data_IF_412326877800
#
_entry.id   IF_412326877800
#
_cell.length_a   1.000
_cell.length_b   1.000
_cell.length_c   1.000
_cell.angle_alpha   90.00
_cell.angle_beta   90.00
_cell.angle_gamma   90.00
#
_symmetry.space_group_name_H-M   'P 1'
#
loop_
_entity.id
_entity.type
_entity.pdbx_description
1 polymer ?
#
# COMPACT_ATOMS: atom_id res chain seq x y z
N UNK A 1 8.77 -6.69 9.71
CA UNK A 1 8.79 -6.72 8.17
C UNK A 1 8.31 -5.66 6.71
N UNK A 2 7.75 -5.87 6.47
CA UNK A 2 7.17 -4.52 5.22
C UNK A 2 7.12 -3.31 6.00
N UNK A 3 6.56 -3.11 7.40
CA UNK A 3 6.37 -1.34 8.12
C UNK A 3 8.16 -1.11 8.28
N UNK A 4 8.89 -2.55 8.32
CA UNK A 4 10.63 -1.89 8.62
C UNK A 4 10.84 -1.63 7.13
N UNK A 5 10.80 -2.10 6.07
CA UNK A 5 11.21 -2.22 4.97
C UNK A 5 10.82 -0.83 4.46
N UNK A 6 10.04 0.09 5.35
CA UNK A 6 9.11 1.01 4.22
C UNK A 6 10.27 2.33 5.57
N UNK A 7 10.04 1.95 7.00
CA UNK A 7 10.49 2.76 7.19
C UNK A 7 12.43 3.17 7.44
N UNK A 8 13.09 1.93 6.57
CA UNK A 8 13.92 2.32 6.49
C UNK A 8 14.29 2.91 5.36
N UNK A 9 13.72 3.33 4.38
CA UNK A 9 13.91 3.81 2.77
C UNK A 9 14.30 4.91 3.25
N UNK A 10 15.54 5.84 2.98
CA UNK A 10 16.02 6.98 2.73
C UNK A 10 15.25 8.23 2.37
N UNK A 11 13.72 8.15 1.72
CA UNK A 11 13.23 8.94 0.86
C UNK A 11 12.24 9.58 2.14
N UNK A 12 12.61 9.62 3.61
CA UNK A 12 11.14 9.37 4.74
C UNK A 12 10.47 10.84 4.88
N UNK A 13 11.19 12.35 4.57
CA UNK A 13 10.63 13.05 4.91
C UNK A 13 8.79 13.15 4.39
N UNK A 14 8.95 13.01 2.95
CA UNK A 14 7.45 12.99 2.69
C UNK A 14 6.26 11.93 3.03
N UNK A 15 7.10 10.34 3.04
CA UNK A 15 6.07 9.83 3.92
C UNK A 15 6.06 9.33 5.67
N UNK A 16 6.72 10.20 6.25
CA UNK A 16 6.45 10.44 7.69
C UNK A 16 5.28 11.66 7.79
N UNK A 17 5.52 12.60 6.65
CA UNK A 17 4.48 13.39 7.08
C UNK A 17 2.98 13.30 6.18
N UNK A 18 3.30 12.70 5.45
CA UNK A 18 1.77 11.40 4.55
C UNK A 18 1.11 11.06 5.72
N UNK A 19 2.07 10.23 6.59
CA UNK A 19 1.60 9.33 7.70
C UNK A 19 0.70 9.84 8.69
N UNK A 20 1.34 11.39 9.10
CA UNK A 20 0.39 12.39 10.18
C UNK A 20 -0.64 12.60 9.72
N UNK A 21 -1.14 12.67 8.54
CA UNK A 21 -2.20 13.13 7.86
C UNK A 21 -2.88 12.21 7.63
N UNK A 22 -2.46 11.35 7.55
CA UNK A 22 -3.60 10.03 7.29
C UNK A 22 -4.42 9.99 7.48
N UNK A 23 -5.61 9.33 7.20
CA UNK A 23 -6.96 9.10 7.56
C UNK A 23 -7.31 7.56 7.53
N UNK A 24 -6.38 6.71 6.55
CA UNK A 24 -6.15 5.19 6.56
C UNK A 24 -4.75 5.17 6.19
N UNK A 25 -4.78 3.55 6.64
CA UNK A 25 -3.45 2.93 6.22
C UNK A 25 -4.09 1.73 5.73
N UNK A 26 -3.53 0.93 4.21
CA UNK A 26 -3.78 0.06 3.69
C UNK A 26 -2.68 -0.76 3.48
N UNK A 27 -2.14 -1.79 4.06
CA UNK A 27 -0.67 -2.37 3.95
C UNK A 27 -0.80 -4.12 2.99
N UNK A 28 -0.14 -4.32 2.03
CA UNK A 28 -0.34 -5.42 1.69
C UNK A 28 0.52 -5.49 1.16
N UNK A 29 1.28 -7.22 1.79
CA UNK A 29 2.86 -7.26 2.21
C UNK A 29 3.03 -7.75 0.26
N UNK A 30 1.65 -8.50 -0.54
CA UNK A 30 2.08 -8.89 -1.38
C UNK A 30 1.31 -8.54 -2.66
N UNK A 31 1.22 -7.74 -3.20
CA UNK A 31 0.58 -7.48 -4.67
C UNK A 31 1.69 -7.93 -5.86
N UNK A 32 0.61 -8.75 -6.64
CA UNK A 32 1.41 -9.51 -7.40
C UNK A 32 0.78 -8.31 -9.00
N UNK A 33 1.90 -7.99 -9.99
CA UNK A 33 1.46 -7.47 -10.64
C UNK A 33 1.77 -8.57 -12.15
N UNK A 34 0.79 -8.22 -13.20
CA UNK A 34 1.27 -9.15 -14.49
C UNK A 34 1.03 -7.51 -15.70
N UNK A 35 1.80 -7.59 -16.36
CA UNK A 35 1.76 -6.57 -17.67
C UNK A 35 2.84 -6.68 -18.72
N UNK A 36 2.02 -6.38 -19.70
CA UNK A 36 2.96 -5.88 -21.10
C UNK A 36 2.65 -5.05 -21.71
N UNK A 37 1.54 -4.24 -22.23
CA UNK A 37 1.28 -3.10 -22.71
C UNK A 37 -0.31 -2.90 -21.68
N UNK A 38 -1.29 -3.64 -21.52
CA UNK A 38 -2.00 -3.32 -20.50
C UNK A 38 -1.71 -4.38 -19.44
N UNK A 39 -2.07 -4.08 -18.38
CA UNK A 39 -1.87 -4.88 -16.98
C UNK A 39 -2.46 -5.13 -15.78
N UNK A 40 -2.88 -6.17 -14.93
CA UNK A 40 -3.31 -6.03 -14.22
C UNK A 40 -2.81 -6.27 -12.61
N UNK A 41 -2.98 -5.97 -11.67
CA UNK A 41 -2.14 -5.93 -10.40
C UNK A 41 -3.18 -6.55 -9.23
N UNK A 42 -3.19 -7.27 -8.26
CA UNK A 42 -3.96 -8.06 -7.05
C UNK A 42 -2.93 -8.08 -6.02
N UNK A 43 -3.58 -7.90 -5.47
CA UNK A 43 -2.99 -8.24 -3.77
C UNK A 43 -4.41 -7.98 -2.63
N UNK A 44 -4.16 -8.99 -1.49
CA UNK A 44 -4.96 -8.65 -0.11
C UNK A 44 -4.14 -8.41 0.77
N UNK A 45 -4.52 -7.46 1.96
CA UNK A 45 -4.12 -6.45 2.87
C UNK A 45 -5.06 -6.33 3.72
N UNK A 46 -4.29 -5.66 5.04
CA UNK A 46 -5.21 -5.12 5.77
C UNK A 46 -5.11 -3.41 5.56
N UNK A 47 -5.91 -3.04 5.75
CA UNK A 47 -6.82 -1.88 6.14
C UNK A 47 -7.30 -1.15 7.34
N UNK A 48 -6.16 -0.28 7.93
CA UNK A 48 -6.45 0.47 9.18
C UNK A 48 -7.24 1.92 8.77
N UNK A 49 -8.30 2.30 9.83
CA UNK A 49 -8.82 4.30 9.90
C UNK A 49 -8.40 4.41 11.43
N UNK A 50 -8.07 5.54 10.99
CA UNK A 50 -8.06 6.65 12.14
C UNK A 50 -9.37 7.18 12.32
N UNK A 51 -9.24 7.02 13.68
CA UNK A 51 -10.70 8.28 14.62
C UNK A 51 -9.93 9.69 14.48
N UNK A 52 -10.22 10.37 13.27
CA UNK A 52 -10.39 11.76 13.19
C UNK A 52 -10.37 12.92 14.89
N UNK A 53 -11.42 12.45 15.88
CA UNK A 53 -11.65 12.87 16.82
C UNK A 53 -11.13 12.37 18.43
N UNK A 54 -10.49 10.83 18.30
CA UNK A 54 -9.70 10.19 19.56
C UNK A 54 -8.20 10.20 19.42
N UNK A 55 -7.65 10.28 17.47
CA UNK A 55 -6.07 9.78 17.30
C UNK A 55 -6.43 8.01 17.43
N UNK A 56 -6.97 7.37 17.73
CA UNK A 56 -6.95 6.02 17.90
C UNK A 56 -6.90 5.27 16.48
N UNK A 57 -6.90 4.09 15.89
CA UNK A 57 -6.65 3.48 14.55
C UNK A 57 -7.26 2.47 15.46
N UNK A 58 -8.32 2.10 14.41
CA UNK A 58 -9.44 1.42 14.34
C UNK A 58 -9.47 0.19 13.08
N UNK A 59 -9.29 -1.36 13.29
CA UNK A 59 -9.36 -2.34 12.43
C UNK A 59 -8.39 -3.46 13.06
N UNK A 60 -8.17 -4.62 12.51
CA UNK A 60 -8.31 -4.57 11.18
C UNK A 60 -9.57 -5.13 10.40
N UNK A 61 -9.49 -4.35 9.33
CA UNK A 61 -10.18 -4.95 7.87
C UNK A 61 -9.39 -5.57 6.88
N UNK A 62 -10.27 -6.71 6.69
CA UNK A 62 -9.34 -7.37 4.94
C UNK A 62 -9.92 -7.12 3.90
N UNK A 63 -9.24 -6.37 2.88
CA UNK A 63 -9.51 -6.32 1.86
C UNK A 63 -8.91 -6.73 0.21
N UNK A 64 -9.12 -7.28 -0.66
CA UNK A 64 -8.60 -7.74 -1.81
C UNK A 64 -8.65 -6.76 -2.40
N UNK A 65 -7.50 -5.80 -3.68
CA UNK A 65 -7.98 -4.86 -4.50
C UNK A 65 -7.13 -5.46 -5.68
N UNK A 66 -7.65 -5.22 -6.59
CA UNK A 66 -7.66 -5.44 -8.02
C UNK A 66 -7.12 -3.87 -8.47
N UNK A 67 -5.74 -3.87 -9.58
CA UNK A 67 -5.71 -2.61 -10.04
C UNK A 67 -5.40 -2.91 -11.93
N UNK A 68 -5.69 -1.74 -12.38
CA UNK A 68 -5.66 -1.77 -14.14
C UNK A 68 -4.79 -0.72 -14.48
N UNK A 69 -3.51 -0.88 -15.06
CA UNK A 69 -2.47 -0.36 -15.18
C UNK A 69 -2.24 -0.55 -17.08
N UNK A 70 -1.86 0.58 -17.29
CA UNK A 70 -1.43 1.02 -18.97
C UNK A 70 -0.10 1.11 -18.84
N UNK A 71 1.28 0.09 -19.57
CA UNK A 71 2.05 1.08 -19.59
C UNK A 71 3.70 -0.42 -19.85
N UNK A 72 4.59 -0.11 -20.45
CA UNK A 72 5.57 -1.36 -21.16
C UNK A 72 6.19 -1.77 -19.88
N UNK A 73 5.89 -1.92 -18.70
CA UNK A 73 5.89 -3.15 -17.73
C UNK A 73 6.21 -4.73 -18.42
N UNK A 74 7.28 -5.32 -18.83
CA UNK A 74 7.33 -6.75 -19.76
C UNK A 74 7.41 -7.51 -18.68
N UNK A 75 6.72 -8.62 -18.22
CA UNK A 75 6.82 -9.40 -17.23
C UNK A 75 5.85 -9.07 -15.80
N UNK A 76 6.08 -10.00 -15.02
CA UNK A 76 5.32 -10.13 -13.88
C UNK A 76 6.48 -9.95 -12.45
N UNK A 77 6.15 -8.94 -11.56
CA UNK A 77 6.53 -8.98 -9.80
C UNK A 77 5.65 -9.20 -9.27
N UNK A 78 6.54 -9.36 -7.49
CA UNK A 78 5.70 -9.21 -6.23
C UNK A 78 6.43 -8.23 -5.88
N UNK A 79 5.47 -7.00 -4.93
CA UNK A 79 5.83 -5.86 -4.47
C UNK A 79 4.90 -5.77 -2.84
N UNK A 80 5.57 -5.30 -2.34
CA UNK A 80 5.01 -4.81 -0.80
C UNK A 80 4.50 -3.37 -1.15
N UNK A 81 2.82 -3.26 -0.88
CA UNK A 81 2.58 -1.96 -1.08
C UNK A 81 1.74 -0.87 0.27
N UNK A 82 2.11 -0.19 0.84
CA UNK A 82 1.29 1.20 1.71
C UNK A 82 0.82 1.99 0.78
N UNK A 83 -0.69 1.91 1.44
CA UNK A 83 -1.38 3.72 0.94
C UNK A 83 -1.74 4.00 2.36
N UNK A 84 -1.58 5.27 2.08
CA UNK A 84 -2.15 6.27 3.25
C UNK A 84 -2.76 7.78 3.10
#
# INVERSE_FOLDING_TARGET
MTLESFAGAKEMEGFRSLMKDAQGIFVSPQVLRGAFILGASGGSGVFLVRDKNKGDWTGPAFYTVGEASFGLQIGGDASEVVLL
#
